data_IF_756396661626
#
_entry.id   IF_756396661626
#
_cell.length_a   1.000
_cell.length_b   1.000
_cell.length_c   1.000
_cell.angle_alpha   90.00
_cell.angle_beta   90.00
_cell.angle_gamma   90.00
#
_symmetry.space_group_name_H-M   'P 1'
#
loop_
_entity.id
_entity.type
_entity.pdbx_description
1 polymer ?
#
# COMPACT_ATOMS: atom_id res chain seq x y z
N UNK A 1 -22.02 30.19 -9.10
CA UNK A 1 -21.47 31.42 -9.79
C UNK A 1 -20.83 31.66 -8.57
N UNK A 2 -19.18 31.71 -9.23
CA UNK A 2 -18.26 32.26 -7.81
C UNK A 2 -18.16 34.25 -7.61
N UNK A 3 -18.99 34.98 -8.59
CA UNK A 3 -18.72 36.10 -8.57
C UNK A 3 -20.48 36.86 -8.29
N UNK A 4 -20.71 37.55 -7.43
CA UNK A 4 -21.66 38.05 -7.19
C UNK A 4 -21.54 39.34 -8.21
N UNK A 5 -23.05 39.33 -8.06
CA UNK A 5 -23.24 40.77 -9.22
C UNK A 5 -22.83 41.98 -9.03
N UNK A 6 -22.41 42.77 -7.17
CA UNK A 6 -21.49 43.48 -6.83
C UNK A 6 -20.21 43.80 -7.17
N UNK A 7 -19.48 42.81 -7.97
CA UNK A 7 -18.04 42.74 -8.35
C UNK A 7 -18.06 43.81 -9.69
N UNK A 8 -17.54 44.74 -9.24
CA UNK A 8 -17.19 46.22 -9.79
C UNK A 8 -16.90 45.61 -11.25
N UNK A 9 -17.17 46.14 -12.49
CA UNK A 9 -16.27 45.87 -13.85
C UNK A 9 -15.09 46.43 -13.79
N UNK A 10 -14.45 47.12 -13.02
CA UNK A 10 -13.12 47.38 -13.32
C UNK A 10 -12.16 45.89 -12.71
N UNK A 11 -12.80 45.63 -11.56
CA UNK A 11 -11.86 44.13 -11.05
C UNK A 11 -11.87 43.45 -11.70
N UNK A 12 -13.31 43.10 -12.47
CA UNK A 12 -13.40 42.01 -13.88
C UNK A 12 -12.45 42.73 -15.39
N UNK A 13 -12.08 43.29 -15.49
CA UNK A 13 -11.07 44.33 -16.57
C UNK A 13 -9.73 43.78 -15.73
N UNK A 14 -9.93 43.89 -14.55
CA UNK A 14 -7.99 43.61 -14.43
C UNK A 14 -7.83 42.37 -14.11
N UNK A 15 -8.76 41.51 -13.37
CA UNK A 15 -8.45 40.01 -13.85
C UNK A 15 -8.40 39.29 -15.25
N UNK A 16 -9.51 40.11 -16.09
CA UNK A 16 -9.32 39.27 -17.51
C UNK A 16 -8.10 40.08 -18.16
N UNK A 17 -7.02 41.06 -17.94
CA UNK A 17 -6.11 41.51 -18.26
C UNK A 17 -5.11 41.09 -17.43
N UNK A 18 -5.10 40.27 -16.31
CA UNK A 18 -3.94 39.52 -15.98
C UNK A 18 -3.84 38.11 -16.41
N UNK A 19 -2.50 37.60 -17.70
CA UNK A 19 -2.60 36.38 -17.70
C UNK A 19 -2.16 36.12 -16.94
N UNK A 20 -2.64 34.22 -16.36
CA UNK A 20 -2.06 33.61 -15.21
C UNK A 20 -0.69 32.88 -15.47
N UNK A 21 0.37 34.05 -15.82
CA UNK A 21 1.01 33.87 -16.52
C UNK A 21 2.12 33.55 -14.39
N UNK A 22 2.01 31.80 -14.32
CA UNK A 22 3.01 31.45 -13.39
C UNK A 22 4.06 32.42 -13.39
N UNK A 23 4.53 32.92 -12.10
CA UNK A 23 5.48 33.88 -11.69
C UNK A 23 7.05 32.76 -11.84
N UNK A 24 7.98 32.96 -11.84
CA UNK A 24 9.16 32.06 -11.61
C UNK A 24 9.46 31.78 -10.78
N UNK A 25 8.74 32.09 -9.58
CA UNK A 25 8.77 31.24 -8.02
C UNK A 25 7.62 30.00 -8.23
N UNK A 26 6.65 30.44 -8.95
CA UNK A 26 5.78 29.21 -9.07
C UNK A 26 6.06 28.10 -9.76
N UNK A 27 7.27 28.30 -11.00
CA UNK A 27 7.60 27.24 -11.83
C UNK A 27 9.08 27.06 -11.63
N UNK A 28 9.47 27.23 -10.58
CA UNK A 28 10.80 26.76 -10.04
C UNK A 28 10.44 25.36 -10.10
N UNK A 29 11.78 24.79 -10.25
CA UNK A 29 12.11 23.46 -10.00
C UNK A 29 12.46 23.24 -8.77
N UNK A 30 11.75 22.38 -7.65
CA UNK A 30 12.34 22.12 -6.65
C UNK A 30 13.46 21.40 -6.32
N UNK A 31 14.50 22.43 -6.21
CA UNK A 31 16.03 22.33 -5.74
C UNK A 31 16.58 20.55 -5.01
N UNK A 32 15.28 19.87 -4.40
CA UNK A 32 15.58 18.48 -3.61
C UNK A 32 14.69 17.53 -5.02
N UNK A 33 15.71 16.81 -5.26
CA UNK A 33 14.91 15.67 -6.33
C UNK A 33 14.84 14.63 -5.14
N UNK A 34 13.47 14.03 -5.01
CA UNK A 34 13.84 12.21 -4.30
C UNK A 34 14.87 11.47 -5.10
N UNK A 35 15.48 10.84 -4.52
CA UNK A 35 15.99 10.36 -4.99
C UNK A 35 15.64 8.80 -4.82
N UNK A 36 14.57 8.11 -5.31
CA UNK A 36 13.71 6.31 -5.37
C UNK A 36 14.76 5.72 -5.70
N UNK A 37 15.35 4.91 -4.39
CA UNK A 37 15.94 3.49 -5.05
C UNK A 37 15.46 2.76 -6.26
N UNK A 38 16.24 1.78 -6.40
CA UNK A 38 15.30 0.47 -6.96
C UNK A 38 14.59 -0.26 -5.81
N UNK A 39 13.46 -0.37 -5.92
CA UNK A 39 12.68 -1.60 -5.16
C UNK A 39 11.40 -2.38 -5.91
N UNK A 40 11.75 -3.67 -5.32
CA UNK A 40 10.61 -4.78 -5.92
C UNK A 40 10.18 -5.56 -5.01
N UNK A 41 8.96 -5.69 -5.25
CA UNK A 41 7.72 -6.08 -4.81
C UNK A 41 7.51 -7.87 -4.89
N UNK A 42 7.72 -8.58 -4.49
CA UNK A 42 7.88 -10.30 -4.66
C UNK A 42 7.07 -10.72 -4.17
N UNK A 43 6.00 -11.55 -5.02
CA UNK A 43 4.29 -12.24 -4.53
C UNK A 43 5.17 -13.07 -3.58
N UNK A 44 4.34 -13.47 -2.43
CA UNK A 44 4.80 -14.60 -1.61
C UNK A 44 3.08 -15.42 -1.39
N UNK A 45 3.00 -16.77 -1.55
CA UNK A 45 2.61 -17.74 -2.07
C UNK A 45 1.43 -17.75 -0.41
N UNK A 46 0.16 -17.62 0.06
CA UNK A 46 -0.61 -17.56 0.81
C UNK A 46 -1.25 -18.96 0.91
N UNK A 47 -0.97 -20.03 1.77
CA UNK A 47 -2.09 -21.23 1.08
C UNK A 47 -3.27 -20.59 2.17
N UNK A 48 -4.78 -21.30 1.54
CA UNK A 48 -5.89 -21.07 2.17
C UNK A 48 -7.02 -21.48 1.47
N UNK A 49 -7.99 -22.37 2.10
CA UNK A 49 -9.00 -23.09 1.56
C UNK A 49 -9.51 -22.52 0.46
N UNK A 50 -9.34 -23.34 -0.80
CA UNK A 50 -10.18 -23.34 -1.69
C UNK A 50 -11.67 -23.18 -1.70
N UNK A 51 -12.59 -23.53 -0.84
CA UNK A 51 -13.48 -23.13 -0.75
C UNK A 51 -13.99 -21.76 0.16
N UNK A 52 -12.97 -21.18 1.04
CA UNK A 52 -12.98 -19.75 1.44
C UNK A 52 -13.45 -18.92 0.91
N UNK A 53 -14.25 -17.86 1.72
CA UNK A 53 -14.68 -16.80 0.35
C UNK A 53 -13.74 -15.89 0.51
N UNK A 54 -12.19 -15.95 0.93
CA UNK A 54 -10.78 -14.73 0.85
C UNK A 54 -9.71 -15.61 -0.24
N UNK A 55 -9.23 -14.73 -0.85
CA UNK A 55 -8.51 -14.97 -1.14
C UNK A 55 -7.14 -14.94 -0.77
N UNK A 56 -6.18 -15.26 0.01
CA UNK A 56 -5.00 -14.40 0.76
C UNK A 56 -3.55 -14.38 -0.42
N UNK A 57 -3.20 -13.20 -0.41
CA UNK A 57 -1.23 -13.13 -1.03
C UNK A 57 -0.42 -12.34 -0.23
N UNK A 58 0.68 -12.85 0.06
CA UNK A 58 1.69 -11.80 0.20
C UNK A 58 2.67 -11.05 -0.42
N UNK A 59 2.99 -10.21 0.23
CA UNK A 59 4.19 -9.11 -0.85
C UNK A 59 4.99 -8.70 -0.09
N UNK A 60 6.64 -9.01 -0.69
CA UNK A 60 7.61 -8.66 0.39
C UNK A 60 8.47 -7.51 -0.30
N UNK A 61 8.27 -6.39 0.24
CA UNK A 61 9.42 -5.42 -0.56
C UNK A 61 10.46 -5.62 -0.41
N UNK A 62 11.32 -5.90 -1.29
CA UNK A 62 12.94 -5.71 -1.25
C UNK A 62 13.49 -4.23 -1.88
N UNK A 63 14.70 -4.18 -1.09
CA UNK A 63 15.67 -2.72 -2.00
C UNK A 63 16.35 -3.37 -2.82
N UNK A 64 16.62 -2.51 -4.16
CA UNK A 64 17.67 -2.78 -4.89
C UNK A 64 18.85 -3.30 -4.46
N UNK A 65 19.33 -3.80 -3.21
CA UNK A 65 20.61 -4.42 -2.87
C UNK A 65 20.08 -6.36 -2.44
N UNK A 66 18.44 -6.28 -2.70
CA UNK A 66 17.60 -7.43 -2.30
C UNK A 66 17.50 -7.77 -1.05
N UNK A 67 17.61 -6.40 -0.37
CA UNK A 67 17.29 -6.83 1.49
C UNK A 67 15.72 -6.62 1.59
N UNK A 68 15.20 -7.63 2.09
CA UNK A 68 13.81 -7.34 2.89
C UNK A 68 13.51 -6.15 4.04
N UNK A 69 12.47 -5.05 2.80
CA UNK A 69 12.49 -4.03 4.00
C UNK A 69 10.53 -3.89 4.54
N UNK A 70 9.84 -4.87 3.98
CA UNK A 70 8.50 -5.45 4.57
C UNK A 70 7.50 -6.39 3.75
N UNK A 71 6.73 -7.01 4.81
CA UNK A 71 6.10 -8.04 4.44
C UNK A 71 4.76 -7.89 4.87
N UNK A 72 3.87 -7.68 3.70
CA UNK A 72 2.44 -7.19 3.80
C UNK A 72 1.39 -8.83 3.18
N UNK A 73 0.81 -8.88 4.75
CA UNK A 73 -0.42 -10.20 4.23
C UNK A 73 -1.81 -9.20 3.22
N UNK A 74 -2.39 -9.63 1.91
CA UNK A 74 -3.74 -9.09 1.74
C UNK A 74 -4.85 -9.90 1.57
N UNK A 75 -5.59 -9.98 1.61
CA UNK A 75 -6.94 -10.74 1.46
C UNK A 75 -7.49 -10.05 -0.24
N UNK A 76 -8.70 -10.74 -0.60
CA UNK A 76 -9.10 -10.15 -1.72
C UNK A 76 -11.09 -10.99 -1.27
N UNK A 77 -11.99 -10.84 -1.71
CA UNK A 77 -12.91 -11.39 -1.49
C UNK A 77 -13.37 -12.18 -2.83
N UNK A 78 -13.54 -13.27 -2.76
CA UNK A 78 -14.03 -14.54 -3.79
C UNK A 78 -15.07 -14.56 -4.69
N UNK A 79 -15.45 -14.04 -5.86
CA UNK A 79 -17.02 -13.29 -5.71
C UNK A 79 -17.39 -11.99 -6.23
N UNK A 80 -16.20 -10.72 -5.82
CA UNK A 80 -16.89 -10.05 -5.90
C UNK A 80 -16.68 -9.07 -7.09
N UNK A 81 -17.82 -8.72 -7.50
CA UNK A 81 -17.96 -8.74 -9.40
C UNK A 81 -17.22 -7.36 -9.59
N UNK A 82 -16.48 -7.74 -10.85
CA UNK A 82 -15.58 -6.91 -11.49
C UNK A 82 -15.90 -5.76 -12.24
N UNK A 83 -17.77 -5.47 -11.88
CA UNK A 83 -17.82 -4.63 -13.26
C UNK A 83 -17.69 -3.01 -13.29
N UNK A 84 -16.67 -2.79 -12.46
CA UNK A 84 -15.88 -1.76 -12.38
C UNK A 84 -14.44 -2.06 -13.25
N UNK A 85 -13.88 -1.41 -13.41
CA UNK A 85 -12.42 -1.35 -14.29
C UNK A 85 -11.95 -1.77 -13.22
N UNK A 86 -10.95 -2.62 -12.77
CA UNK A 86 -10.59 -2.78 -11.74
C UNK A 86 -11.13 -3.75 -10.77
N UNK A 87 -10.54 -4.67 -10.72
CA UNK A 87 -11.60 -5.75 -9.81
C UNK A 87 -11.62 -5.49 -8.15
N UNK A 88 -12.05 -6.42 -6.97
CA UNK A 88 -12.07 -6.10 -5.66
C UNK A 88 -10.19 -5.54 -5.21
N UNK A 89 -10.49 -3.91 -4.58
CA UNK A 89 -9.00 -3.95 -4.40
C UNK A 89 -8.74 -4.71 -2.79
N UNK A 90 -7.14 -5.27 -2.82
CA UNK A 90 -6.85 -6.11 -2.04
C UNK A 90 -7.08 -5.23 -0.44
N UNK A 91 -7.36 -6.22 0.60
CA UNK A 91 -7.43 -5.14 1.46
C UNK A 91 -6.20 -6.22 2.58
N UNK A 92 -5.69 -5.43 3.11
CA UNK A 92 -4.20 -5.52 4.12
C UNK A 92 -4.96 -6.24 5.43
N UNK A 93 -4.11 -7.72 5.28
CA UNK A 93 -4.34 -8.48 6.99
C UNK A 93 -3.71 -8.35 7.99
N UNK A 94 -2.67 -8.25 7.48
CA UNK A 94 -1.35 -8.04 8.13
C UNK A 94 0.09 -7.83 7.68
N UNK A 95 0.96 -6.83 8.27
CA UNK A 95 2.31 -5.92 7.84
C UNK A 95 3.22 -6.49 9.34
N UNK A 96 3.82 -7.06 8.65
CA UNK A 96 5.07 -8.11 9.49
C UNK A 96 6.37 -6.91 9.24
N UNK A 97 6.65 -7.16 10.98
CA UNK A 97 7.42 -6.00 11.20
C UNK A 97 8.62 -7.39 11.97
N UNK A 98 10.06 -6.99 12.46
CA UNK A 98 10.85 -7.95 13.02
C UNK A 98 10.49 -7.99 14.36
N UNK A 99 9.25 -7.37 15.31
CA UNK A 99 9.36 -7.95 16.68
C UNK A 99 7.37 -8.28 16.73
N UNK A 100 6.88 -8.55 15.53
CA UNK A 100 5.46 -9.15 14.89
C UNK A 100 5.31 -10.63 15.70
N UNK A 101 4.67 -10.63 16.42
CA UNK A 101 4.31 -12.15 16.40
C UNK A 101 3.31 -12.52 15.78
N UNK A 102 3.80 -13.19 14.75
CA UNK A 102 3.38 -13.72 13.81
C UNK A 102 2.04 -14.62 13.82
N UNK A 103 2.16 -15.51 14.34
CA UNK A 103 1.71 -16.86 15.03
C UNK A 103 -0.02 -16.40 15.98
N UNK A 104 0.18 -14.96 16.33
CA UNK A 104 -0.59 -14.76 17.14
C UNK A 104 -1.70 -13.87 16.29
N UNK A 105 -1.06 -12.77 16.03
CA UNK A 105 -1.92 -12.12 15.31
C UNK A 105 -2.71 -12.40 14.00
N UNK A 106 -2.06 -13.98 13.35
CA UNK A 106 -3.07 -14.41 12.02
C UNK A 106 -4.28 -15.27 12.83
N UNK A 107 -3.82 -15.69 13.83
CA UNK A 107 -5.15 -16.24 14.34
C UNK A 107 -6.46 -15.42 15.37
N UNK A 108 -6.27 -13.88 15.28
CA UNK A 108 -7.19 -12.85 15.27
C UNK A 108 -7.55 -12.25 14.27
N UNK A 109 -7.40 -13.15 12.70
CA UNK A 109 -7.87 -12.24 11.70
C UNK A 109 -8.80 -13.47 10.98
N UNK A 110 -9.38 -13.27 9.94
CA UNK A 110 -10.36 -13.99 8.95
C UNK A 110 -9.72 -15.08 8.66
N UNK A 111 -8.05 -15.45 8.86
CA UNK A 111 -7.29 -16.19 7.57
C UNK A 111 -7.60 -17.91 9.00
N UNK A 112 -7.60 -17.39 10.26
CA UNK A 112 -8.17 -18.38 11.20
C UNK A 112 -9.45 -19.17 11.08
N UNK A 113 -10.09 -18.79 10.38
CA UNK A 113 -11.73 -19.33 9.76
C UNK A 113 -11.28 -20.07 8.49
N UNK A 114 -10.55 -19.42 7.35
CA UNK A 114 -10.50 -19.66 6.33
C UNK A 114 -9.64 -20.14 6.01
N UNK A 115 -8.67 -20.76 6.51
CA UNK A 115 -7.75 -22.06 6.79
C UNK A 115 -7.82 -23.12 7.62
N UNK A 116 -7.18 -24.29 7.05
CA UNK A 116 -6.86 -25.57 7.86
C UNK A 116 -5.81 -25.19 8.83
N UNK A 117 -5.56 -26.03 10.36
CA UNK A 117 -4.80 -25.39 11.36
C UNK A 117 -3.10 -25.70 10.42
N UNK A 118 -3.23 -26.97 9.17
CA UNK A 118 -1.86 -27.39 8.87
C UNK A 118 -1.75 -26.12 7.47
N UNK A 119 -2.26 -25.51 6.99
CA UNK A 119 -2.29 -24.51 6.11
C UNK A 119 -1.62 -23.54 7.31
N UNK A 120 -2.59 -22.73 7.87
CA UNK A 120 -1.93 -21.96 8.73
C UNK A 120 -0.58 -22.06 9.12
N UNK A 121 -0.31 -23.12 10.04
CA UNK A 121 0.61 -23.42 10.64
C UNK A 121 2.18 -23.05 9.52
N UNK A 122 2.10 -23.65 7.82
CA UNK A 122 3.05 -23.46 6.62
C UNK A 122 3.26 -22.12 6.59
N UNK A 123 1.94 -21.16 6.90
CA UNK A 123 1.86 -19.78 6.51
C UNK A 123 2.57 -19.15 7.69
N UNK A 124 2.71 -19.67 8.73
CA UNK A 124 3.34 -18.75 9.86
C UNK A 124 4.73 -19.34 9.82
N UNK A 125 5.26 -20.48 9.18
CA UNK A 125 6.61 -20.56 9.34
C UNK A 125 7.00 -20.15 7.83
N UNK A 126 6.32 -19.90 6.55
CA UNK A 126 6.81 -19.18 5.59
C UNK A 126 7.39 -17.49 6.11
N UNK A 127 6.04 -16.80 6.86
CA UNK A 127 6.48 -15.38 7.02
C UNK A 127 7.45 -15.64 8.26
N UNK A 128 7.39 -16.33 9.53
CA UNK A 128 8.65 -16.12 10.28
C UNK A 128 10.19 -16.38 9.84
N UNK A 129 9.76 -17.66 8.56
CA UNK A 129 11.08 -17.66 7.92
C UNK A 129 11.63 -16.34 7.08
N UNK A 130 10.94 -15.32 6.83
CA UNK A 130 10.57 -13.95 5.93
C UNK A 130 11.29 -12.97 7.37
N UNK A 131 10.86 -13.48 8.27
CA UNK A 131 10.76 -12.43 8.80
C UNK A 131 12.05 -11.91 9.71
N UNK A 132 13.33 -13.05 9.41
CA UNK A 132 14.23 -13.30 9.91
C UNK A 132 15.10 -13.01 8.78
N UNK A 133 14.43 -12.39 8.04
CA UNK A 133 15.57 -11.39 6.47
C UNK A 133 15.14 -10.16 6.47
N UNK A 134 13.82 -10.20 7.41
CA UNK A 134 13.91 -8.72 7.68
C UNK A 134 15.47 -7.78 8.50
N UNK A 135 15.88 -6.85 7.79
CA UNK A 135 16.58 -6.20 8.70
C UNK A 135 15.69 -5.72 10.01
N UNK A 136 16.63 -6.27 10.98
CA UNK A 136 16.40 -5.48 12.18
C UNK A 136 16.10 -3.76 11.94
N UNK A 137 14.73 -3.11 11.74
CA UNK A 137 15.52 -1.88 11.54
C UNK A 137 15.69 -1.11 12.92
N UNK A 138 16.98 -0.70 12.96
CA UNK A 138 17.38 0.01 13.83
C UNK A 138 16.64 1.31 14.23
N UNK A 139 16.40 0.99 15.62
CA UNK A 139 15.17 2.14 15.62
C UNK A 139 15.88 3.15 15.61
N UNK A 140 16.10 4.08 14.75
CA UNK A 140 16.23 5.42 14.68
C UNK A 140 15.89 5.64 13.34
N UNK A 141 14.72 6.77 13.12
CA UNK A 141 14.41 7.91 13.22
C UNK A 141 13.87 8.58 14.70
#
# INVERSE_FOLDING_TARGET
>A
SFFSQDTSPEILKRFAAAPPVATKAQTAVPDQVFQTGLFELESIKIESDSESKHNYFGRALRNGKGKLLLIQVFYVEKGASTKKTGGPSPQLLLSVDATTNISEVLKETSMAEDATPEQLAANVKTLEGLQKRLLKQDAAR
#
